data_IF_496534580684
#
_entry.id   IF_496534580684
#
_cell.length_a   1.000
_cell.length_b   1.000
_cell.length_c   1.000
_cell.angle_alpha   90.00
_cell.angle_beta   90.00
_cell.angle_gamma   90.00
#
_symmetry.space_group_name_H-M   'P 1'
#
loop_
_entity.id
_entity.type
_entity.pdbx_description
1 polymer ?
#
# COMPACT_ATOMS: atom_id res chain seq x y z
N UNK A 1 19.87 -10.71 -0.55
CA UNK A 1 19.51 -10.04 -1.41
C UNK A 1 18.24 -8.62 -0.74
N UNK A 2 18.84 -7.44 -0.62
CA UNK A 2 18.50 -6.50 -0.24
C UNK A 2 17.00 -5.88 -0.63
N UNK A 3 16.28 -5.42 -0.09
CA UNK A 3 14.61 -4.91 -0.97
C UNK A 3 15.20 -3.45 -1.14
N UNK A 4 15.01 -2.31 -2.32
CA UNK A 4 15.14 -1.45 -2.75
C UNK A 4 14.21 -0.50 -1.84
N UNK A 5 13.17 -0.69 -1.04
CA UNK A 5 12.41 -0.09 -0.51
C UNK A 5 12.40 -0.09 1.01
N UNK A 6 12.39 0.41 2.39
CA UNK A 6 12.33 0.46 3.40
C UNK A 6 11.11 -0.55 3.60
N UNK A 7 10.80 -1.63 4.65
CA UNK A 7 9.45 -2.33 5.24
C UNK A 7 8.61 -1.49 5.64
N UNK A 8 7.34 -1.36 5.55
CA UNK A 8 5.92 -0.62 5.90
C UNK A 8 6.24 -0.22 7.54
N UNK A 9 7.24 -0.73 8.13
CA UNK A 9 6.61 -0.10 9.32
C UNK A 9 8.56 0.68 9.77
N UNK A 10 9.01 0.35 8.80
CA UNK A 10 10.39 1.13 9.13
C UNK A 10 10.14 2.68 8.60
N UNK A 11 9.25 2.48 7.29
CA UNK A 11 8.78 4.05 6.48
C UNK A 11 8.20 4.29 7.77
N UNK A 12 6.92 3.68 8.07
CA UNK A 12 5.78 4.62 9.01
C UNK A 12 6.55 4.94 10.10
N UNK A 13 7.26 3.76 11.07
CA UNK A 13 8.30 4.69 12.31
C UNK A 13 8.99 5.90 11.88
N UNK A 14 9.65 6.16 10.38
CA UNK A 14 10.51 7.15 9.57
C UNK A 14 11.57 6.51 10.42
N UNK A 15 12.21 5.15 10.40
CA UNK A 15 13.87 4.64 11.25
C UNK A 15 14.44 4.47 10.15
N UNK A 16 15.98 3.91 10.10
CA UNK A 16 16.28 3.11 9.23
C UNK A 16 16.10 1.76 9.04
N UNK A 17 16.34 1.14 7.63
CA UNK A 17 15.63 -0.10 8.13
C UNK A 17 16.93 -0.75 7.12
N UNK A 18 16.98 -1.87 7.16
CA UNK A 18 18.14 -2.79 7.24
C UNK A 18 17.65 -3.47 5.46
N UNK A 19 16.87 -3.11 4.96
CA UNK A 19 15.94 -3.96 3.61
C UNK A 19 16.30 -5.36 3.75
N UNK A 20 16.48 -6.37 4.60
CA UNK A 20 16.45 -7.78 4.57
C UNK A 20 14.62 -8.25 3.71
N UNK A 21 14.82 -8.56 2.56
CA UNK A 21 13.34 -9.37 1.81
C UNK A 21 12.58 -10.37 3.19
N UNK A 22 13.26 -11.30 4.36
CA UNK A 22 12.62 -11.98 5.06
C UNK A 22 12.33 -11.31 6.33
N UNK A 23 13.20 -10.70 6.98
CA UNK A 23 12.73 -9.80 8.11
C UNK A 23 14.19 -8.80 8.09
N UNK A 24 13.71 -7.25 8.93
CA UNK A 24 14.14 -6.63 8.89
C UNK A 24 15.30 -6.57 10.29
N UNK A 25 16.49 -5.92 10.60
CA UNK A 25 16.75 -6.08 12.09
C UNK A 25 16.15 -5.31 13.33
N UNK A 26 15.51 -4.17 12.73
CA UNK A 26 14.65 -3.88 13.75
C UNK A 26 13.24 -4.34 13.77
N UNK A 27 12.66 -4.95 12.75
CA UNK A 27 11.49 -5.89 12.80
C UNK A 27 11.42 -7.31 13.79
N UNK A 28 13.18 -7.84 13.38
CA UNK A 28 13.35 -8.36 14.37
C UNK A 28 13.33 -8.55 15.82
N UNK A 29 14.03 -7.51 16.51
CA UNK A 29 14.60 -7.08 17.19
C UNK A 29 13.13 -6.91 18.16
N UNK A 30 12.15 -6.31 17.74
CA UNK A 30 10.45 -5.86 18.28
C UNK A 30 9.81 -6.81 17.75
N UNK A 31 10.16 -8.15 17.49
CA UNK A 31 9.46 -9.18 17.42
C UNK A 31 8.19 -9.19 16.59
N UNK A 32 8.47 -8.74 15.37
CA UNK A 32 7.05 -7.87 14.77
C UNK A 32 7.59 -7.69 13.04
N UNK A 33 6.13 -7.82 12.53
CA UNK A 33 5.99 -8.65 10.87
C UNK A 33 6.49 -7.61 9.82
N UNK A 34 7.77 -8.13 8.93
CA UNK A 34 8.33 -7.12 8.68
C UNK A 34 7.10 -7.45 7.22
N UNK A 35 6.86 -6.22 6.78
CA UNK A 35 5.75 -6.38 5.00
C UNK A 35 6.44 -5.75 3.79
N UNK A 36 6.25 -5.65 3.10
CA UNK A 36 6.42 -4.48 2.14
C UNK A 36 5.62 -4.31 0.91
N UNK A 37 4.41 -4.40 1.24
CA UNK A 37 2.92 -4.13 1.03
C UNK A 37 2.58 -2.81 0.34
N UNK A 38 3.37 -1.47 1.09
CA UNK A 38 2.66 -0.53 0.81
C UNK A 38 2.69 0.00 -0.58
N UNK A 39 1.56 0.35 -1.11
CA UNK A 39 1.16 0.93 -2.60
C UNK A 39 1.04 2.54 -1.92
N UNK A 40 2.12 2.85 -2.83
CA UNK A 40 1.89 4.51 -3.43
C UNK A 40 0.52 5.04 -3.36
N UNK A 41 -0.14 5.46 -2.82
CA UNK A 41 -1.57 6.14 -3.24
C UNK A 41 -0.99 7.76 -4.08
N UNK A 42 -1.78 7.73 -5.23
CA UNK A 42 -1.71 8.95 -5.77
C UNK A 42 -1.82 10.18 -5.14
N UNK A 43 -0.65 11.08 -5.15
CA UNK A 43 -1.00 12.40 -4.21
C UNK A 43 -1.71 13.24 -4.73
N UNK A 44 -2.53 14.05 -4.45
CA UNK A 44 -3.61 15.18 -4.42
C UNK A 44 -4.97 14.53 -3.97
N UNK A 45 -5.92 15.75 -4.67
CA UNK A 45 -7.59 15.10 -4.71
C UNK A 45 -7.86 14.17 -5.82
N UNK A 46 -8.87 13.43 -5.92
CA UNK A 46 -8.99 12.74 -7.03
C UNK A 46 -9.49 13.39 -8.32
N UNK A 47 -8.95 13.51 -9.15
CA UNK A 47 -9.53 14.44 -10.66
C UNK A 47 -10.76 14.29 -11.07
N UNK A 48 -11.37 15.22 -11.59
CA UNK A 48 -13.20 14.63 -11.85
C UNK A 48 -13.39 13.64 -12.68
N UNK A 49 -12.31 13.25 -13.32
CA UNK A 49 -12.05 11.87 -14.45
C UNK A 49 -11.88 11.00 -13.70
N UNK A 50 -11.27 10.83 -12.56
CA UNK A 50 -11.01 9.58 -11.63
C UNK A 50 -12.17 9.50 -10.65
N UNK A 51 -13.32 10.56 -10.36
CA UNK A 51 -14.42 10.12 -9.82
C UNK A 51 -15.63 10.11 -10.61
N UNK A 52 -15.91 10.40 -12.11
CA UNK A 52 -16.57 10.12 -13.06
C UNK A 52 -16.53 8.53 -13.23
N UNK A 53 -15.03 7.87 -13.40
CA UNK A 53 -14.95 6.59 -13.03
C UNK A 53 -15.03 5.85 -12.58
N UNK A 54 -15.44 6.16 -10.81
CA UNK A 54 -15.77 5.52 -10.05
C UNK A 54 -17.60 5.19 -9.95
N UNK A 55 -17.87 6.46 -10.07
CA UNK A 55 -19.55 6.54 -10.67
C UNK A 55 -20.21 5.61 -11.71
N UNK A 56 -19.39 5.75 -12.60
CA UNK A 56 -19.96 4.67 -13.76
C UNK A 56 -19.48 3.07 -13.42
N UNK A 57 -18.32 2.66 -12.92
CA UNK A 57 -18.08 1.71 -11.89
C UNK A 57 -19.27 1.23 -11.02
N UNK A 58 -19.50 1.60 -10.40
CA UNK A 58 -21.06 1.56 -9.43
C UNK A 58 -22.33 1.10 -10.49
N UNK A 59 -22.74 2.38 -11.32
CA UNK A 59 -23.81 2.30 -11.81
C UNK A 59 -23.65 0.87 -13.15
N UNK A 60 -22.87 -0.11 -13.66
CA UNK A 60 -22.34 -1.04 -13.88
C UNK A 60 -22.41 -1.91 -13.12
N UNK A 61 -21.75 -1.92 -11.61
CA UNK A 61 -22.09 -3.44 -10.42
C UNK A 61 -23.46 -3.06 -10.08
N UNK A 62 -23.89 -2.15 -10.51
CA UNK A 62 -25.73 -2.36 -9.87
C UNK A 62 -26.87 -2.94 -11.12
N UNK A 63 -26.34 -2.35 -12.27
CA UNK A 63 -26.73 -3.55 -13.17
C UNK A 63 -26.78 -4.55 -13.05
N UNK A 64 -25.14 -5.10 -13.13
CA UNK A 64 -24.69 -6.27 -12.56
C UNK A 64 -25.86 -7.33 -11.93
N UNK A 65 -26.91 -6.62 -10.86
CA UNK A 65 -27.04 -7.40 -9.26
C UNK A 65 -28.61 -7.82 -9.78
N UNK A 66 -29.27 -7.12 -11.16
CA UNK A 66 -30.21 -7.09 -11.79
C UNK A 66 -30.95 -8.43 -12.95
N UNK A 67 -29.66 -9.40 -13.28
CA UNK A 67 -29.81 -10.30 -13.88
C UNK A 67 -29.18 -11.76 -13.82
#
# INVERSE_FOLDING_TARGET
MMAHMPCDRCRQKRVRCDRDLKQCSHCEKHGEKCTYKYVLKKRGPKTKVDQDLVELEKILNSRKSSK
#
